data_IF_568347152716
#
_entry.id   IF_568347152716
#
_cell.length_a   1.000
_cell.length_b   1.000
_cell.length_c   1.000
_cell.angle_alpha   90.00
_cell.angle_beta   90.00
_cell.angle_gamma   90.00
#
_symmetry.space_group_name_H-M   'P 1'
#
loop_
_entity.id
_entity.type
_entity.pdbx_description
1 polymer ?
#
# COMPACT_ATOMS: atom_id res chain seq x y z
N UNK A 1 44.45 -10.78 2.04
CA UNK A 1 43.63 -9.82 1.96
C UNK A 1 42.40 -8.61 3.02
N UNK A 2 42.51 -8.29 2.14
CA UNK A 2 42.40 -7.06 3.25
C UNK A 2 41.38 -6.97 4.20
N UNK A 3 41.06 -7.34 5.19
CA UNK A 3 39.54 -7.71 6.07
C UNK A 3 38.62 -6.15 6.72
N UNK A 4 39.92 -5.29 6.25
CA UNK A 4 38.58 -3.80 6.42
C UNK A 4 37.56 -3.69 5.34
N UNK A 5 37.92 -4.44 3.93
CA UNK A 5 36.79 -4.13 2.70
C UNK A 5 35.84 -4.98 2.85
N UNK A 6 35.49 -5.72 4.04
CA UNK A 6 34.75 -7.01 3.75
C UNK A 6 33.73 -6.61 4.97
N UNK A 7 34.04 -5.60 6.20
CA UNK A 7 33.59 -5.34 7.11
C UNK A 7 32.46 -4.02 6.46
N UNK A 8 33.07 -3.02 5.43
CA UNK A 8 32.87 -2.09 5.07
C UNK A 8 31.78 -2.63 3.76
N UNK A 9 31.70 -3.24 2.83
CA UNK A 9 30.76 -3.95 2.35
C UNK A 9 29.64 -5.05 2.83
N UNK A 10 29.77 -5.28 3.95
CA UNK A 10 28.80 -5.84 4.96
C UNK A 10 27.97 -4.68 5.56
N UNK A 11 28.64 -3.74 6.32
CA UNK A 11 27.77 -3.19 6.53
C UNK A 11 26.80 -2.18 5.44
N UNK A 12 27.22 -1.49 4.07
CA UNK A 12 26.62 -1.02 3.30
C UNK A 12 25.60 -1.96 2.68
N UNK A 13 25.85 -2.84 2.91
CA UNK A 13 24.60 -3.96 1.80
C UNK A 13 23.33 -4.16 3.56
N UNK A 14 24.03 -4.14 4.65
CA UNK A 14 22.82 -4.02 5.50
C UNK A 14 21.94 -2.82 5.80
N UNK A 15 22.64 -2.19 5.86
CA UNK A 15 21.83 -0.22 5.87
C UNK A 15 21.18 0.14 4.67
N UNK A 16 21.39 -0.69 3.70
CA UNK A 16 20.70 -0.95 2.03
C UNK A 16 19.32 -1.36 1.80
N UNK A 17 19.33 -2.93 2.75
CA UNK A 17 18.23 -3.85 3.22
C UNK A 17 17.45 -3.39 4.14
N UNK A 18 17.95 -2.72 5.20
CA UNK A 18 16.72 -1.87 5.91
C UNK A 18 16.34 -0.53 5.75
N UNK A 19 16.56 0.23 4.55
CA UNK A 19 16.41 0.99 3.77
C UNK A 19 15.58 0.66 3.06
N UNK A 20 15.61 -0.09 2.27
CA UNK A 20 14.33 -0.97 1.44
C UNK A 20 13.38 -1.80 2.08
N UNK A 21 13.31 -1.81 3.15
CA UNK A 21 12.72 -2.74 4.16
C UNK A 21 11.65 -1.78 5.15
N UNK A 22 12.26 -0.30 5.10
CA UNK A 22 11.15 1.32 5.33
C UNK A 22 10.68 1.42 4.49
N UNK A 23 11.22 1.39 3.18
CA UNK A 23 10.64 1.75 1.62
C UNK A 23 9.05 0.93 1.40
N UNK A 24 9.80 -0.44 1.51
CA UNK A 24 8.55 -1.76 1.55
C UNK A 24 7.40 -1.05 2.64
N UNK A 25 7.55 -0.87 3.37
CA UNK A 25 6.50 -0.58 4.76
C UNK A 25 5.75 1.05 4.59
N UNK A 26 6.98 1.83 4.37
CA UNK A 26 6.28 3.19 4.02
C UNK A 26 5.01 3.16 2.52
N UNK A 27 5.59 2.57 1.86
CA UNK A 27 4.14 2.41 0.40
C UNK A 27 3.50 1.26 1.18
N UNK A 28 3.34 -0.03 1.40
CA UNK A 28 2.23 -0.67 2.12
C UNK A 28 1.70 -0.31 3.26
N UNK A 29 1.47 0.51 3.18
CA UNK A 29 0.72 1.85 4.15
C UNK A 29 -0.70 1.83 3.42
N UNK A 30 -1.00 1.09 3.41
CA UNK A 30 -2.99 0.60 1.89
C UNK A 30 -3.63 0.27 2.87
N UNK A 31 -3.65 0.47 4.04
CA UNK A 31 -4.30 0.40 5.25
C UNK A 31 -4.73 2.33 5.25
N UNK A 32 -4.53 2.87 4.89
CA UNK A 32 -5.13 4.32 4.25
C UNK A 32 -6.06 4.38 3.36
N UNK A 33 -6.56 3.13 2.48
CA UNK A 33 -7.87 3.10 2.21
C UNK A 33 -9.21 3.31 2.71
N UNK A 34 -8.69 3.43 4.29
CA UNK A 34 -9.86 3.90 4.77
C UNK A 34 -9.99 5.24 5.05
N UNK A 35 -8.62 5.67 5.06
CA UNK A 35 -8.53 7.27 5.46
C UNK A 35 -9.73 7.76 7.41
N UNK A 36 -9.50 6.97 7.72
CA UNK A 36 -10.07 6.60 9.39
C UNK A 36 -11.63 6.22 9.80
N UNK A 37 -12.08 5.95 8.08
CA UNK A 37 -13.24 5.40 7.80
C UNK A 37 -13.92 3.84 8.13
N UNK A 38 -12.68 3.36 8.43
CA UNK A 38 -12.38 1.52 8.54
C UNK A 38 -12.54 0.61 7.51
N UNK A 39 -12.43 -0.70 7.33
CA UNK A 39 -12.73 -1.25 6.28
C UNK A 39 -13.92 -0.91 5.47
N UNK A 40 -13.45 -0.97 4.15
CA UNK A 40 -14.30 -0.96 3.14
C UNK A 40 -15.31 0.39 3.11
N UNK A 41 -14.88 1.43 3.59
CA UNK A 41 -15.32 2.88 3.50
C UNK A 41 -14.06 3.00 3.28
N UNK A 42 -14.27 4.66 2.86
CA UNK A 42 -13.52 5.88 2.96
C UNK A 42 -13.81 7.43 3.20
N UNK A 43 -12.91 8.43 3.30
CA UNK A 43 -13.64 9.89 3.46
C UNK A 43 -14.19 10.34 2.36
N UNK A 44 -15.24 10.97 1.91
CA UNK A 44 -15.54 11.41 0.99
C UNK A 44 -14.53 13.13 1.17
N UNK A 45 -14.35 13.41 0.02
CA UNK A 45 -13.19 14.62 -0.28
C UNK A 45 -14.56 15.93 0.32
N UNK A 46 -15.54 15.91 -0.30
CA UNK A 46 -16.48 17.23 -0.31
C UNK A 46 -16.50 17.51 1.41
N UNK A 47 -17.12 16.18 2.23
CA UNK A 47 -17.83 16.91 3.62
C UNK A 47 -17.03 15.97 4.68
N UNK A 48 -15.48 15.32 4.20
CA UNK A 48 -15.02 14.22 5.00
C UNK A 48 -16.01 12.91 5.38
N UNK A 49 -16.75 12.67 4.87
CA UNK A 49 -17.89 11.81 5.91
C UNK A 49 -17.59 10.10 5.20
N UNK A 50 -18.11 9.62 6.12
CA UNK A 50 -17.64 8.06 5.86
C UNK A 50 -18.41 7.46 4.50
N UNK A 51 -17.89 7.15 3.17
CA UNK A 51 -18.87 6.17 2.68
C UNK A 51 -18.55 5.28 1.96
N UNK A 52 -19.22 4.44 1.39
CA UNK A 52 -18.78 3.12 0.91
C UNK A 52 -17.76 3.33 -0.42
N UNK A 53 -16.47 1.78 -0.13
CA UNK A 53 -15.50 2.53 -1.01
C UNK A 53 -16.36 1.67 -2.48
N UNK A 54 -17.21 1.83 -3.20
CA UNK A 54 -17.80 1.54 -4.35
C UNK A 54 -16.85 1.49 -5.36
N UNK A 55 -16.98 0.47 -6.54
CA UNK A 55 -16.10 1.37 -7.74
C UNK A 55 -16.63 2.53 -8.09
N UNK A 56 -15.45 3.03 -8.95
CA UNK A 56 -15.59 4.65 -9.46
C UNK A 56 -15.72 4.38 -11.08
N UNK A 57 -15.82 5.28 -11.81
CA UNK A 57 -15.35 5.76 -13.06
C UNK A 57 -13.89 5.10 -13.42
N UNK A 58 -13.26 4.22 -14.10
CA UNK A 58 -12.64 3.41 -14.64
C UNK A 58 -12.02 2.12 -13.74
N UNK A 59 -12.72 1.77 -12.63
CA UNK A 59 -12.70 0.70 -11.87
C UNK A 59 -12.70 -0.75 -12.50
N UNK A 60 -12.26 -1.48 -12.72
CA UNK A 60 -12.21 -2.47 -13.08
C UNK A 60 -12.41 -3.87 -12.04
N UNK A 61 -13.47 -4.71 -12.37
CA UNK A 61 -13.61 -5.90 -11.23
C UNK A 61 -12.82 -6.84 -11.00
N UNK A 62 -12.75 -7.49 -9.94
CA UNK A 62 -11.72 -8.30 -9.46
C UNK A 62 -12.09 -9.68 -9.02
N UNK A 63 -12.47 -10.61 -10.15
CA UNK A 63 -13.19 -11.90 -10.35
C UNK A 63 -12.81 -12.97 -9.28
N UNK A 64 -11.73 -12.91 -8.93
CA UNK A 64 -11.07 -13.71 -8.09
C UNK A 64 -11.30 -12.90 -6.37
N UNK A 65 -11.94 -12.05 -6.40
CA UNK A 65 -12.28 -11.47 -5.04
C UNK A 65 -13.58 -10.67 -4.80
N UNK A 66 -14.19 -11.51 -4.32
CA UNK A 66 -15.72 -10.93 -4.21
C UNK A 66 -16.06 -9.31 -3.58
N UNK A 67 -17.08 -8.65 -3.81
CA UNK A 67 -17.07 -7.57 -2.74
C UNK A 67 -15.44 -6.66 -3.37
N UNK A 68 -14.86 -6.85 -4.56
CA UNK A 68 -13.54 -6.06 -4.73
C UNK A 68 -13.46 -5.44 -6.25
N UNK A 69 -12.36 -4.57 -6.36
CA UNK A 69 -12.31 -3.67 -7.54
C UNK A 69 -11.11 -3.05 -7.57
N UNK A 70 -10.62 -2.85 -9.07
CA UNK A 70 -9.02 -2.34 -9.22
C UNK A 70 -9.57 -0.84 -9.48
N UNK A 71 -8.77 0.00 -8.90
CA UNK A 71 -8.36 1.19 -9.44
C UNK A 71 -7.75 1.14 -10.72
N UNK A 72 -7.51 2.30 -11.48
CA UNK A 72 -7.05 2.96 -12.62
C UNK A 72 -5.69 2.17 -12.54
N UNK A 73 -5.06 2.32 -11.32
CA UNK A 73 -3.70 1.96 -11.58
C UNK A 73 -3.30 0.55 -10.70
N UNK A 74 -4.74 -0.82 -10.69
CA UNK A 74 -4.57 -1.72 -10.78
C UNK A 74 -4.47 -2.71 -9.25
N UNK A 75 -4.71 -0.94 -8.45
CA UNK A 75 -4.45 -1.71 -6.93
C UNK A 75 -6.13 -2.23 -6.40
N UNK A 76 -5.59 -3.02 -5.83
CA UNK A 76 -7.11 -3.86 -5.22
C UNK A 76 -7.69 -2.98 -4.42
N UNK A 77 -9.02 -2.93 -3.89
CA UNK A 77 -9.78 -2.17 -3.66
C UNK A 77 -10.90 -3.17 -2.94
N UNK A 78 -11.41 -3.26 -2.07
CA UNK A 78 -12.49 -3.59 -1.25
C UNK A 78 -13.55 -3.25 -0.94
N UNK A 79 -14.87 -3.04 -0.46
CA UNK A 79 -16.35 -2.79 -0.13
C UNK A 79 -17.21 -3.61 0.87
N UNK A 80 -16.70 -4.60 1.26
CA UNK A 80 -17.19 -5.68 1.88
C UNK A 80 -16.05 -6.56 3.17
#
# INVERSE_FOLDING_TARGET
MNSQSMCFASGVRTSLMIGLLFLALGISSIANAAQGCGMGYHRAIYNGTCVLNHPGAFSTPAPAHPGCWRNAWGALRCYR
#
